data_IF_410385457199
#
_entry.id   IF_410385457199
#
_cell.length_a   1.000
_cell.length_b   1.000
_cell.length_c   1.000
_cell.angle_alpha   90.00
_cell.angle_beta   90.00
_cell.angle_gamma   90.00
#
_symmetry.space_group_name_H-M   'P 1'
#
loop_
_entity.id
_entity.type
_entity.pdbx_description
1 polymer ?
#
# COMPACT_ATOMS: atom_id res chain seq x y z
N UNK A 1 2.00 39.40 2.01
CA UNK A 1 1.64 37.71 1.84
C UNK A 1 2.32 37.08 0.48
N UNK A 2 2.91 35.87 0.93
CA UNK A 2 3.83 35.15 0.31
C UNK A 2 2.42 33.88 -0.43
N UNK A 3 2.30 34.28 -1.86
CA UNK A 3 1.52 33.46 -2.89
C UNK A 3 2.04 31.68 -2.57
N UNK A 4 3.72 31.92 -2.76
CA UNK A 4 4.09 30.63 -3.11
C UNK A 4 3.53 29.81 -1.55
N UNK A 5 3.79 30.76 -0.58
CA UNK A 5 3.83 29.93 0.75
C UNK A 5 1.92 28.98 0.70
N UNK A 6 0.99 29.68 0.32
CA UNK A 6 -0.48 29.58 -0.29
C UNK A 6 -0.63 28.45 -0.98
N UNK A 7 0.54 27.77 -2.00
CA UNK A 7 0.14 26.89 -2.94
C UNK A 7 0.98 26.05 -2.21
N UNK A 8 2.19 26.27 -2.24
CA UNK A 8 2.91 24.90 -0.86
C UNK A 8 1.70 24.29 0.55
N UNK A 9 1.34 25.08 1.25
CA UNK A 9 -0.13 24.66 2.22
C UNK A 9 -0.75 23.76 1.15
N UNK A 10 -1.77 24.36 0.18
CA UNK A 10 -2.17 23.50 -0.60
C UNK A 10 -2.17 21.84 -1.08
N UNK A 11 -1.02 22.63 -1.26
CA UNK A 11 -0.32 21.10 -1.91
C UNK A 11 0.01 20.37 -1.01
N UNK A 12 0.59 20.37 0.52
CA UNK A 12 1.08 19.73 1.08
C UNK A 12 -0.64 19.02 1.84
N UNK A 13 -1.86 19.66 1.86
CA UNK A 13 -2.88 19.28 2.54
C UNK A 13 -3.42 18.05 1.34
N UNK A 14 -3.68 18.59 -0.03
CA UNK A 14 -3.93 17.74 -1.22
C UNK A 14 -3.08 16.54 -0.97
N UNK A 15 -1.66 16.27 -0.62
CA UNK A 15 -0.54 15.16 -0.73
C UNK A 15 -1.28 14.48 0.52
N UNK A 16 -1.49 14.74 1.63
CA UNK A 16 -1.43 14.71 2.73
C UNK A 16 -3.57 13.98 2.87
N UNK A 17 -3.86 14.15 2.12
CA UNK A 17 -5.93 13.63 1.39
C UNK A 17 -5.25 12.50 0.92
N UNK A 18 -4.19 12.44 0.04
CA UNK A 18 -3.86 11.32 -1.09
C UNK A 18 -3.22 10.34 -0.45
N UNK A 19 -2.44 10.45 1.26
CA UNK A 19 -1.70 9.34 1.44
C UNK A 19 -2.78 8.94 2.53
N UNK A 20 -4.13 9.32 2.85
CA UNK A 20 -5.22 8.54 3.63
C UNK A 20 -5.93 7.83 2.88
N UNK A 21 -6.05 8.52 1.38
CA UNK A 21 -6.74 7.54 0.35
C UNK A 21 -6.10 6.36 0.38
N UNK A 22 -4.94 6.43 0.03
CA UNK A 22 -4.03 5.38 -0.31
C UNK A 22 -4.13 4.12 0.61
N UNK A 23 -3.64 4.74 2.04
CA UNK A 23 -3.90 3.99 2.78
C UNK A 23 -5.32 3.08 3.15
N UNK A 24 -5.82 3.85 3.23
CA UNK A 24 -7.79 2.89 3.26
C UNK A 24 -7.88 1.76 2.01
N UNK A 25 -7.40 2.47 0.85
CA UNK A 25 -7.37 1.63 -0.35
C UNK A 25 -6.62 0.32 0.05
N UNK A 26 -5.45 0.80 0.56
CA UNK A 26 -5.01 -0.92 0.88
C UNK A 26 -5.27 -1.97 2.58
N UNK A 27 -5.82 -0.72 3.36
CA UNK A 27 -6.70 -1.44 4.21
C UNK A 27 -7.77 -2.36 3.99
N UNK A 28 -8.60 -2.05 2.45
CA UNK A 28 -9.83 -2.85 1.88
C UNK A 28 -9.36 -4.64 0.96
N UNK A 29 -7.76 -4.63 0.58
CA UNK A 29 -7.56 -5.40 0.43
C UNK A 29 -7.38 -6.74 1.10
N UNK A 30 -7.75 -7.98 0.48
CA UNK A 30 -7.22 -9.23 1.35
C UNK A 30 -5.93 -9.06 1.61
N UNK A 31 -5.85 -9.76 3.31
CA UNK A 31 -4.53 -9.50 3.32
C UNK A 31 -3.78 -11.26 3.07
N UNK A 32 -2.27 -10.83 2.70
CA UNK A 32 -1.73 -12.12 2.47
C UNK A 32 -1.38 -12.50 1.15
N UNK A 33 -0.58 -13.77 0.90
CA UNK A 33 0.06 -14.13 -0.62
C UNK A 33 -0.64 -15.46 -0.97
N UNK A 34 -1.33 -16.04 -1.92
CA UNK A 34 -1.86 -16.99 -1.79
C UNK A 34 -0.13 -17.92 -2.98
N UNK A 35 0.44 -19.15 -2.46
CA UNK A 35 1.58 -19.79 -2.72
C UNK A 35 1.03 -20.93 -3.40
N UNK A 36 1.60 -21.05 -4.50
CA UNK A 36 1.46 -22.40 -5.28
C UNK A 36 2.01 -23.78 -4.58
N UNK A 37 1.88 -24.37 -4.24
CA UNK A 37 2.95 -26.04 -4.17
C UNK A 37 2.30 -27.10 -4.69
N UNK A 38 3.21 -27.78 -5.74
CA UNK A 38 3.18 -28.98 -6.04
C UNK A 38 3.75 -30.11 -5.27
N UNK A 39 2.49 -31.35 -5.00
CA UNK A 39 3.55 -32.03 -3.99
C UNK A 39 2.51 -33.50 -5.04
N UNK A 40 3.39 -34.36 -5.56
CA UNK A 40 3.10 -35.06 -6.08
C UNK A 40 2.17 -35.12 -7.04
N UNK A 41 2.38 -34.21 -7.78
CA UNK A 41 1.65 -33.96 -9.41
C UNK A 41 0.72 -32.86 -8.84
N UNK A 42 0.04 -32.93 -7.74
CA UNK A 42 -1.25 -32.00 -6.97
C UNK A 42 -0.93 -30.71 -6.95
N UNK A 43 -1.59 -29.84 -7.02
CA UNK A 43 -1.60 -28.09 -6.82
C UNK A 43 -2.04 -28.20 -5.88
N UNK A 44 -1.39 -27.51 -4.59
CA UNK A 44 -1.79 -26.73 -3.18
C UNK A 44 -1.73 -25.29 -2.89
N UNK A 45 -2.49 -24.91 -2.28
CA UNK A 45 -2.06 -23.58 -2.01
C UNK A 45 -2.41 -23.12 -0.49
N UNK A 46 -1.33 -22.56 -0.40
CA UNK A 46 -1.01 -22.08 1.16
C UNK A 46 -1.19 -20.21 1.16
N UNK A 47 -1.69 -19.75 2.11
CA UNK A 47 -2.11 -18.37 2.79
C UNK A 47 -1.14 -17.51 3.31
N UNK A 48 0.10 -17.33 3.00
CA UNK A 48 1.04 -16.66 3.98
C UNK A 48 0.69 -15.20 3.73
N UNK A 49 0.72 -14.82 5.73
CA UNK A 49 -0.02 -13.39 6.10
C UNK A 49 1.43 -13.07 7.21
N UNK A 50 1.11 -12.13 7.72
CA UNK A 50 1.76 -11.93 9.12
C UNK A 50 0.72 -11.44 10.07
N UNK A 51 1.13 -11.99 10.60
CA UNK A 51 -0.15 -11.77 12.16
C UNK A 51 1.06 -11.34 13.37
N UNK A 52 0.78 -10.09 14.14
CA UNK A 52 1.26 -9.89 15.24
C UNK A 52 3.49 -9.92 15.09
N UNK A 53 3.53 -9.49 13.62
CA UNK A 53 4.96 -9.67 13.62
C UNK A 53 6.02 -11.06 13.33
N UNK A 54 4.39 -12.01 13.07
CA UNK A 54 5.11 -13.56 12.82
C UNK A 54 4.60 -13.89 11.66
N UNK A 55 4.84 -14.53 10.69
CA UNK A 55 4.55 -15.47 9.63
C UNK A 55 3.50 -16.21 9.43
N UNK A 56 2.71 -16.66 9.23
CA UNK A 56 1.58 -17.63 9.37
C UNK A 56 1.25 -18.47 8.25
N UNK A 57 1.50 -19.55 7.78
CA UNK A 57 1.23 -20.33 7.06
C UNK A 57 -0.28 -20.85 7.20
N UNK A 58 -1.14 -20.49 6.20
CA UNK A 58 -2.47 -21.09 6.11
C UNK A 58 -2.83 -21.80 5.19
N UNK A 59 -2.77 -23.48 5.90
CA UNK A 59 -3.35 -24.41 4.09
C UNK A 59 -4.94 -23.76 3.84
N UNK A 60 -5.00 -23.60 2.37
CA UNK A 60 -5.90 -23.49 1.71
C UNK A 60 -5.97 -24.58 0.80
N UNK A 61 -5.87 -25.35 0.49
CA UNK A 61 -6.27 -26.63 -0.13
C UNK A 61 -5.80 -26.01 -2.23
N UNK A 62 -7.21 -26.71 -2.43
CA UNK A 62 -7.54 -26.21 -3.56
C UNK A 62 -8.67 -25.09 -4.11
N UNK A 63 -8.33 -23.82 -3.91
CA UNK A 63 -9.05 -22.35 -4.06
C UNK A 63 -9.86 -22.37 -5.33
N UNK A 64 -10.85 -21.73 -5.38
CA UNK A 64 -11.44 -21.39 -6.91
C UNK A 64 -10.60 -20.40 -7.74
N UNK A 65 -10.80 -20.68 -8.93
CA UNK A 65 -10.15 -19.56 -9.69
C UNK A 65 -10.48 -18.14 -9.62
N UNK A 66 -11.76 -17.68 -9.30
CA UNK A 66 -12.02 -16.69 -8.35
C UNK A 66 -11.09 -15.75 -7.61
N UNK A 67 -11.05 -16.99 -6.32
CA UNK A 67 -10.28 -16.67 -5.26
C UNK A 67 -9.18 -16.28 -5.20
N UNK A 68 -8.39 -17.03 -6.18
CA UNK A 68 -7.06 -17.28 -6.87
C UNK A 68 -6.84 -16.18 -7.13
N UNK A 69 -7.69 -15.74 -8.40
CA UNK A 69 -8.05 -14.01 -8.85
C UNK A 69 -7.95 -12.86 -8.39
N UNK A 70 -8.37 -13.12 -6.92
CA UNK A 70 -8.48 -11.73 -6.27
C UNK A 70 -7.46 -11.70 -5.44
N UNK A 71 -6.89 -12.69 -4.87
CA UNK A 71 -5.14 -12.56 -4.61
C UNK A 71 -4.10 -12.07 -5.47
N UNK A 72 -4.22 -12.70 -6.23
CA UNK A 72 -3.71 -11.98 -7.51
C UNK A 72 -3.48 -10.62 -7.96
N UNK A 73 -5.19 -9.93 -7.61
CA UNK A 73 -5.11 -8.66 -8.25
C UNK A 73 -4.68 -8.02 -7.20
N UNK A 74 -5.13 -8.10 -5.21
CA UNK A 74 -4.60 -7.86 -4.46
C UNK A 74 -3.02 -7.26 -4.26
N UNK A 75 -2.73 -8.69 -5.11
CA UNK A 75 -1.25 -8.09 -4.58
C UNK A 75 -0.19 -7.23 -5.90
N UNK A 76 -0.86 -6.92 -6.95
CA UNK A 76 -0.67 -6.05 -7.56
C UNK A 76 -0.91 -4.87 -7.20
N UNK A 77 -2.08 -4.87 -6.77
CA UNK A 77 -2.94 -3.16 -6.40
C UNK A 77 -2.00 -3.18 -5.23
N UNK A 78 -1.54 -4.16 -4.11
CA UNK A 78 -0.94 -3.44 -2.81
C UNK A 78 0.49 -3.18 -3.54
N UNK A 79 1.43 -3.39 -4.60
CA UNK A 79 2.54 -3.33 -4.81
C UNK A 79 1.90 -1.91 -5.52
N UNK A 80 1.34 -1.47 -6.33
CA UNK A 80 0.77 -0.11 -6.59
C UNK A 80 0.82 1.03 -5.75
N UNK A 81 -0.23 0.47 -4.79
CA UNK A 81 -0.54 1.34 -3.54
C UNK A 81 0.97 1.90 -2.77
N UNK A 82 1.44 1.09 -2.36
CA UNK A 82 2.69 1.25 -2.01
C UNK A 82 3.55 1.78 -2.92
N UNK A 83 3.98 1.60 -3.99
CA UNK A 83 5.00 2.90 -4.73
C UNK A 83 4.02 4.10 -4.33
N UNK A 84 2.94 4.33 -4.79
CA UNK A 84 2.25 5.67 -4.60
C UNK A 84 2.37 6.62 -3.55
N UNK A 85 2.43 5.26 -2.96
CA UNK A 85 3.23 6.04 -1.02
C UNK A 85 4.08 6.34 -0.71
N UNK A 86 4.90 5.72 -1.52
CA UNK A 86 6.01 6.09 -1.29
C UNK A 86 6.37 7.78 -1.78
N UNK A 87 5.94 7.43 -3.34
CA UNK A 87 6.33 9.21 -3.78
C UNK A 87 5.30 10.16 -2.86
N UNK A 88 3.99 10.07 -2.83
CA UNK A 88 3.21 10.94 -1.75
C UNK A 88 4.21 11.31 0.05
N UNK A 89 4.61 10.10 0.03
CA UNK A 89 5.87 10.54 1.06
C UNK A 89 6.66 11.91 1.01
N UNK A 90 7.46 11.24 0.16
CA UNK A 90 8.81 11.87 -0.54
C UNK A 90 8.23 13.61 -0.72
N UNK A 91 7.12 13.61 -1.29
CA UNK A 91 6.21 14.74 -1.88
C UNK A 91 5.91 15.65 -0.63
N UNK A 92 5.15 15.02 0.38
CA UNK A 92 4.89 15.73 1.85
C UNK A 92 6.53 16.07 2.54
N UNK A 93 7.18 15.35 2.64
CA UNK A 93 8.41 15.65 2.92
C UNK A 93 9.03 16.49 2.40
N UNK A 94 8.91 17.04 0.77
CA UNK A 94 9.62 17.91 0.22
C UNK A 94 9.11 19.28 0.42
N UNK A 95 7.49 18.98 0.51
CA UNK A 95 6.80 20.43 0.71
C UNK A 95 6.91 20.86 2.54
N UNK A 96 7.03 20.37 3.53
CA UNK A 96 7.08 20.73 4.59
C UNK A 96 8.57 21.18 4.61
N UNK A 97 9.16 20.62 4.29
CA UNK A 97 10.47 21.25 4.00
C UNK A 97 10.67 23.09 3.38
N UNK A 98 10.15 22.39 2.41
CA UNK A 98 9.83 24.28 1.72
C UNK A 98 8.93 25.16 2.58
N UNK A 99 8.18 24.49 2.93
CA UNK A 99 7.11 25.49 4.59
C UNK A 99 7.84 26.26 5.58
N UNK A 100 8.81 24.72 5.96
CA UNK A 100 9.90 25.36 7.21
C UNK A 100 10.63 26.11 6.82
N UNK A 101 11.36 26.15 5.61
CA UNK A 101 12.16 26.99 5.57
C UNK A 101 11.65 28.46 5.26
N UNK A 102 10.78 28.31 4.73
CA UNK A 102 10.11 30.15 4.36
C UNK A 102 9.31 30.24 5.79
N UNK A 103 9.22 29.57 6.80
CA UNK A 103 8.91 30.50 8.22
C UNK A 103 10.41 31.30 9.41
N UNK A 104 11.46 30.72 8.63
CA UNK A 104 12.79 31.12 8.85
C UNK A 104 12.73 32.22 8.62
N UNK A 105 12.39 33.02 7.56
CA UNK A 105 13.05 34.39 6.61
C UNK A 105 11.28 35.15 7.82
#
# INVERSE_FOLDING_TARGET
MDAIKGVLKEELQNSLEMKRDYKRELEKLPKGVLIKKIIRGHEYYYLIRREGGKVRFDYKGKPSSEEIKQYEEAKKLRKKYRQLLSQVNKQIKYLSGMLRDRKSV
#
